data_IF_680012703183
#
_entry.id   IF_680012703183
#
_cell.length_a   1.000
_cell.length_b   1.000
_cell.length_c   1.000
_cell.angle_alpha   90.00
_cell.angle_beta   90.00
_cell.angle_gamma   90.00
#
_symmetry.space_group_name_H-M   'P 1'
#
loop_
_entity.id
_entity.type
_entity.pdbx_description
1 polymer ?
#
# COMPACT_ATOMS: atom_id res chain seq x y z
N UNK A 1 43.02 48.10 10.06
CA UNK A 1 44.69 47.84 10.07
C UNK A 1 45.30 48.50 9.89
N UNK A 2 45.73 49.65 8.97
CA UNK A 2 46.86 50.35 8.77
C UNK A 2 46.95 51.62 9.72
N UNK A 3 46.08 51.88 10.53
CA UNK A 3 45.81 53.02 11.46
C UNK A 3 46.37 51.98 12.77
N UNK A 4 46.73 50.54 12.79
CA UNK A 4 46.92 49.77 13.92
C UNK A 4 48.59 49.12 14.29
N UNK A 5 48.77 49.17 12.50
CA UNK A 5 49.88 48.60 11.90
C UNK A 5 50.46 48.80 10.40
N UNK A 6 51.62 50.19 10.64
CA UNK A 6 51.59 50.65 9.74
C UNK A 6 52.27 50.05 8.40
N UNK A 7 53.10 48.80 8.72
CA UNK A 7 53.53 48.02 7.98
C UNK A 7 53.03 47.68 7.27
N UNK A 8 51.61 46.81 7.33
CA UNK A 8 50.86 45.61 6.59
C UNK A 8 51.02 45.95 4.83
N UNK A 9 50.98 44.87 4.47
CA UNK A 9 51.07 45.08 3.06
C UNK A 9 49.88 44.51 2.86
N UNK A 10 49.03 44.39 1.10
CA UNK A 10 47.94 43.83 1.12
C UNK A 10 48.49 42.37 0.47
N UNK A 11 47.90 41.24 1.54
CA UNK A 11 47.96 39.92 1.38
C UNK A 11 48.56 39.35 2.63
N UNK A 12 49.01 40.43 3.88
CA UNK A 12 49.46 40.12 5.18
C UNK A 12 48.17 39.54 5.85
N UNK A 13 48.72 38.89 6.82
CA UNK A 13 47.36 38.58 7.97
C UNK A 13 47.58 39.07 8.88
N UNK A 14 46.51 39.91 9.74
CA UNK A 14 46.09 40.13 10.76
C UNK A 14 45.95 39.47 11.70
N UNK A 15 46.84 39.51 13.23
CA UNK A 15 46.23 38.77 14.35
C UNK A 15 45.80 39.90 15.37
N UNK A 16 44.80 39.61 15.77
CA UNK A 16 44.25 40.16 16.84
C UNK A 16 44.12 39.30 17.75
N UNK A 17 44.84 39.25 18.84
CA UNK A 17 44.27 38.69 20.21
C UNK A 17 42.83 38.93 21.09
N UNK A 18 42.26 38.37 20.68
CA UNK A 18 40.83 38.35 21.64
C UNK A 18 41.20 37.91 22.76
N UNK A 19 40.71 38.32 23.65
CA UNK A 19 40.31 37.82 25.23
C UNK A 19 40.05 36.54 25.37
N UNK A 20 40.53 35.87 26.20
CA UNK A 20 39.57 34.70 26.68
C UNK A 20 38.61 34.71 27.25
N UNK A 21 37.35 33.83 26.91
CA UNK A 21 36.09 34.12 27.43
C UNK A 21 36.53 33.11 28.04
N UNK A 22 36.38 33.37 29.35
CA UNK A 22 36.03 32.19 30.46
C UNK A 22 34.40 31.43 30.92
N UNK A 23 34.99 30.22 30.05
CA UNK A 23 33.62 29.61 30.23
C UNK A 23 33.47 28.98 32.12
N UNK A 24 32.25 29.46 32.18
CA UNK A 24 31.59 28.62 33.76
C UNK A 24 31.59 27.03 33.25
N UNK A 25 31.00 26.98 34.03
CA UNK A 25 30.40 25.20 34.74
C UNK A 25 29.38 25.22 33.57
N UNK A 26 28.26 26.20 33.61
CA UNK A 26 26.60 26.41 32.70
C UNK A 26 27.30 26.24 31.24
N UNK A 27 28.08 27.54 30.98
CA UNK A 27 28.41 27.52 29.81
C UNK A 27 28.89 26.48 28.87
N UNK A 28 29.60 25.37 30.02
CA UNK A 28 30.25 24.32 29.37
C UNK A 28 29.28 23.07 29.64
N UNK A 29 28.36 23.29 29.90
CA UNK A 29 27.29 22.07 30.12
C UNK A 29 26.50 22.34 28.64
N UNK A 30 26.11 23.87 28.68
CA UNK A 30 25.57 24.27 27.30
C UNK A 30 25.94 23.81 26.26
N UNK A 31 27.41 24.13 25.99
CA UNK A 31 27.93 24.00 24.61
C UNK A 31 28.11 22.14 24.42
N UNK A 32 28.38 22.12 25.54
CA UNK A 32 28.45 19.97 25.74
C UNK A 32 27.02 19.44 24.97
N UNK A 33 26.12 19.87 25.37
CA UNK A 33 24.69 19.90 24.91
C UNK A 33 24.51 20.30 23.73
N UNK A 34 24.79 21.36 22.90
CA UNK A 34 24.58 22.15 21.37
C UNK A 34 25.24 21.09 20.53
N UNK A 35 26.78 21.00 21.10
CA UNK A 35 27.34 19.94 20.20
C UNK A 35 26.70 18.35 20.08
N UNK A 36 26.44 17.79 21.36
CA UNK A 36 25.34 16.84 21.12
C UNK A 36 24.34 16.93 20.23
N UNK A 37 23.75 17.59 20.50
CA UNK A 37 22.29 17.92 19.50
C UNK A 37 22.72 18.07 17.67
N UNK A 38 23.72 18.64 17.74
CA UNK A 38 24.09 19.30 16.31
C UNK A 38 24.96 17.78 15.87
N UNK A 39 25.33 17.05 16.52
CA UNK A 39 26.05 15.67 15.85
C UNK A 39 25.25 14.57 15.71
N UNK A 40 23.76 14.57 16.48
CA UNK A 40 22.17 13.99 16.50
C UNK A 40 21.51 14.21 15.10
N UNK A 41 21.31 15.50 15.12
CA UNK A 41 21.08 16.01 13.41
C UNK A 41 21.38 15.92 12.52
N UNK A 42 22.87 16.02 12.50
CA UNK A 42 23.95 15.42 11.50
C UNK A 42 23.80 14.13 10.65
N UNK A 43 23.78 13.40 11.70
CA UNK A 43 23.54 12.14 11.36
C UNK A 43 22.39 11.55 11.80
N UNK A 44 21.24 12.14 11.71
CA UNK A 44 19.71 11.54 11.69
C UNK A 44 19.74 12.51 10.18
N UNK A 45 19.96 13.64 9.38
CA UNK A 45 20.30 13.76 8.18
C UNK A 45 20.99 12.93 7.24
N UNK A 46 21.76 12.31 7.72
CA UNK A 46 22.93 11.16 7.03
C UNK A 46 21.86 10.03 6.68
N UNK A 47 20.77 9.71 7.87
CA UNK A 47 20.30 8.48 7.68
C UNK A 47 18.93 9.02 6.84
N UNK A 48 18.46 10.03 6.78
CA UNK A 48 17.27 10.24 5.58
C UNK A 48 18.42 10.48 4.27
N UNK A 49 19.13 11.00 4.29
CA UNK A 49 19.68 10.87 2.94
C UNK A 49 19.74 9.11 2.23
N UNK A 50 20.78 8.75 3.13
CA UNK A 50 20.65 7.32 2.74
C UNK A 50 19.57 6.51 2.46
N UNK A 51 18.61 6.73 2.98
CA UNK A 51 17.33 5.76 2.89
C UNK A 51 16.16 6.52 2.21
N UNK A 52 16.61 7.62 1.70
CA UNK A 52 15.33 7.93 0.49
C UNK A 52 15.06 7.76 -0.60
N UNK A 53 16.30 6.77 -0.78
CA UNK A 53 16.17 6.00 -2.72
C UNK A 53 15.25 4.99 -2.18
N UNK A 54 15.69 4.20 -1.11
CA UNK A 54 14.57 3.12 -0.79
C UNK A 54 13.89 3.14 0.37
N UNK A 55 12.73 4.02 0.09
CA UNK A 55 11.36 4.33 0.43
C UNK A 55 10.55 3.59 -0.94
N UNK A 56 9.72 2.94 -0.58
CA UNK A 56 9.09 2.14 -1.29
C UNK A 56 9.55 0.47 -1.44
N UNK A 57 10.48 0.60 -1.43
CA UNK A 57 11.29 -1.26 -1.08
C UNK A 57 11.37 -1.63 0.46
N UNK A 58 11.37 -2.97 -0.21
CA UNK A 58 11.75 -3.45 1.21
C UNK A 58 13.04 -3.71 2.11
N UNK A 59 12.90 -3.12 3.15
CA UNK A 59 14.33 -2.92 3.82
C UNK A 59 14.01 -4.28 5.23
N UNK A 60 15.08 -4.78 5.42
CA UNK A 60 15.58 -6.23 6.80
C UNK A 60 16.14 -5.85 7.25
N UNK A 61 15.31 -5.54 8.70
CA UNK A 61 16.34 -5.14 10.18
C UNK A 61 15.93 -6.14 11.38
N UNK A 62 16.66 -6.16 12.54
CA UNK A 62 17.15 -6.85 13.43
C UNK A 62 16.03 -5.77 14.66
N UNK A 63 14.89 -6.62 15.34
CA UNK A 63 14.26 -5.86 16.62
C UNK A 63 15.24 -6.26 17.53
N UNK A 64 15.04 -4.46 17.92
CA UNK A 64 16.03 -3.82 19.04
C UNK A 64 14.97 -3.83 20.05
N UNK A 65 13.69 -3.52 19.97
CA UNK A 65 12.85 -3.05 20.94
C UNK A 65 11.72 -3.23 20.82
N UNK A 66 10.77 -3.99 21.62
CA UNK A 66 9.19 -3.81 21.42
C UNK A 66 8.42 -3.37 22.27
N UNK A 67 8.27 -2.46 22.03
CA UNK A 67 7.08 -1.64 22.94
C UNK A 67 5.22 -2.09 22.32
N UNK A 68 4.69 -1.75 23.39
CA UNK A 68 2.86 -1.88 23.10
C UNK A 68 2.58 -1.05 22.27
N UNK A 69 2.70 -0.09 21.22
CA UNK A 69 2.43 0.07 20.04
C UNK A 69 3.07 0.06 19.07
N UNK A 70 4.46 -0.01 19.36
CA UNK A 70 5.54 -0.06 18.31
C UNK A 70 6.71 -1.28 18.46
N UNK A 71 7.51 -1.52 17.29
CA UNK A 71 8.39 -2.44 17.16
C UNK A 71 9.55 -1.25 16.53
N UNK A 72 10.70 -1.19 16.73
CA UNK A 72 12.05 -0.62 16.89
C UNK A 72 12.82 -1.37 15.91
N UNK A 73 12.86 -1.40 14.61
CA UNK A 73 14.08 -1.88 13.76
C UNK A 73 15.78 -1.22 13.91
N UNK A 74 16.88 -2.20 14.39
CA UNK A 74 18.08 -1.81 13.28
C UNK A 74 18.18 -2.05 11.92
N UNK A 75 18.29 -1.33 11.43
CA UNK A 75 18.65 -1.64 9.84
C UNK A 75 19.92 -1.54 9.31
N UNK A 76 20.57 -1.26 10.61
CA UNK A 76 22.43 -1.05 10.58
C UNK A 76 23.01 0.28 10.23
N UNK A 77 24.52 0.67 10.15
CA UNK A 77 24.75 1.99 10.12
C UNK A 77 24.11 3.34 11.22
N UNK A 78 23.77 2.48 12.18
CA UNK A 78 22.77 3.48 13.52
C UNK A 78 21.39 4.08 12.51
N UNK A 79 20.84 3.14 11.47
CA UNK A 79 19.70 4.11 11.34
C UNK A 79 18.57 3.08 11.88
N UNK A 80 17.51 3.59 12.28
CA UNK A 80 16.81 3.24 13.26
C UNK A 80 15.16 3.02 12.54
N UNK A 81 13.92 2.14 12.17
CA UNK A 81 13.17 1.93 11.85
C UNK A 81 12.01 1.94 12.49
N UNK A 82 11.10 2.42 12.81
CA UNK A 82 9.84 1.68 13.27
C UNK A 82 8.49 1.36 12.84
N UNK A 83 8.14 0.33 13.27
CA UNK A 83 6.77 -0.57 12.52
C UNK A 83 5.77 -0.62 13.76
N UNK A 84 4.82 0.40 13.35
CA UNK A 84 3.79 0.76 14.19
C UNK A 84 2.62 -0.16 14.47
N UNK A 85 2.23 -0.49 15.49
CA UNK A 85 1.03 -1.30 15.56
C UNK A 85 -0.07 -1.84 14.42
N UNK A 86 -0.58 -0.79 14.06
CA UNK A 86 -1.09 -0.50 12.48
C UNK A 86 -0.48 -1.13 11.32
N UNK A 87 1.01 -1.36 11.55
CA UNK A 87 1.48 -1.82 10.47
C UNK A 87 2.06 -2.89 10.21
N UNK A 88 1.72 -3.94 11.46
CA UNK A 88 2.22 -5.25 12.05
C UNK A 88 0.64 -5.83 11.45
N UNK A 89 1.22 -7.06 11.06
CA UNK A 89 0.27 -8.55 10.87
C UNK A 89 -0.32 -8.75 12.48
N UNK A 90 -1.94 -9.28 12.45
CA UNK A 90 -2.73 -9.12 13.52
C UNK A 90 -1.84 -10.17 14.49
N UNK A 91 -1.48 -11.00 14.09
CA UNK A 91 -1.13 -12.56 14.87
C UNK A 91 0.47 -12.39 14.69
N UNK A 92 1.26 -11.47 14.54
CA UNK A 92 2.85 -11.34 14.49
C UNK A 92 3.44 -11.08 16.24
N UNK A 93 4.40 -12.21 16.30
CA UNK A 93 4.48 -11.21 17.94
C UNK A 93 6.02 -11.50 17.63
N UNK A 94 6.60 -10.33 17.79
CA UNK A 94 8.61 -10.53 17.74
C UNK A 94 8.96 -10.39 19.00
N UNK A 95 10.27 -11.00 18.87
CA UNK A 95 11.39 -10.40 19.86
C UNK A 95 12.52 -9.83 19.66
N UNK A 96 13.01 -9.39 20.62
CA UNK A 96 14.58 -8.39 20.51
C UNK A 96 15.41 -9.44 19.78
N UNK A 97 16.00 -9.01 18.96
CA UNK A 97 17.28 -10.09 17.85
C UNK A 97 16.18 -10.88 16.94
N UNK A 98 14.97 -10.72 16.25
CA UNK A 98 14.47 -11.12 15.19
C UNK A 98 14.33 -10.73 14.15
N UNK A 99 14.98 -10.98 13.11
CA UNK A 99 14.93 -10.59 11.43
C UNK A 99 13.79 -10.48 10.98
N UNK A 100 13.42 -8.95 10.63
CA UNK A 100 12.05 -8.89 10.01
C UNK A 100 12.27 -7.74 8.77
N UNK A 101 11.73 -8.61 7.76
CA UNK A 101 11.03 -7.75 6.18
C UNK A 101 10.22 -6.84 6.36
N UNK A 102 10.07 -5.46 5.96
CA UNK A 102 9.12 -4.95 5.64
C UNK A 102 9.60 -4.00 4.70
N UNK A 103 8.11 -2.80 4.35
CA UNK A 103 8.37 -1.68 2.87
C UNK A 103 8.82 -0.60 4.31
N UNK A 104 9.66 0.02 3.56
CA UNK A 104 10.02 1.25 3.95
C UNK A 104 9.11 2.60 3.40
N UNK A 105 7.48 2.76 3.80
CA UNK A 105 6.99 3.30 3.03
C UNK A 105 6.84 5.03 3.55
N UNK A 106 7.47 4.97 4.41
CA UNK A 106 7.71 7.01 4.85
C UNK A 106 9.03 7.17 5.20
N UNK A 107 9.64 8.27 4.70
CA UNK A 107 11.12 8.28 5.53
C UNK A 107 10.44 10.26 5.70
N UNK A 108 10.65 10.70 7.29
CA UNK A 108 10.13 11.83 7.92
C UNK A 108 11.15 12.41 8.52
N UNK A 109 12.09 13.35 7.67
CA UNK A 109 13.19 14.22 7.62
C UNK A 109 13.17 14.99 9.04
N UNK A 110 11.96 15.58 9.58
CA UNK A 110 11.31 16.59 10.43
C UNK A 110 11.02 15.70 11.84
N UNK A 111 11.10 14.19 11.84
CA UNK A 111 10.47 13.48 13.36
C UNK A 111 11.78 13.71 14.14
N UNK A 112 11.37 14.31 15.26
CA UNK A 112 12.30 13.58 16.60
C UNK A 112 12.55 12.50 17.37
N UNK A 113 11.91 11.68 17.16
CA UNK A 113 11.49 10.54 17.14
C UNK A 113 12.23 9.17 16.28
N UNK A 114 11.19 8.63 15.22
CA UNK A 114 11.83 7.99 14.10
C UNK A 114 11.47 8.65 12.75
N UNK A 115 12.71 8.60 12.08
CA UNK A 115 12.32 9.42 10.46
C UNK A 115 12.08 7.98 9.82
N UNK A 116 12.32 6.90 9.97
CA UNK A 116 12.06 5.76 8.63
C UNK A 116 10.66 4.97 9.53
N UNK A 117 9.71 4.63 8.82
CA UNK A 117 8.63 4.01 8.81
C UNK A 117 8.29 2.82 7.94
N UNK A 118 8.00 1.27 8.53
CA UNK A 118 7.88 0.60 7.94
C UNK A 118 6.42 -0.44 8.17
N UNK A 119 6.17 -0.81 7.33
CA UNK A 119 5.27 -1.24 7.16
C UNK A 119 5.18 -2.78 6.41
N UNK A 120 4.36 -3.68 7.26
CA UNK A 120 3.98 -4.89 6.59
C UNK A 120 2.26 -5.21 6.32
N UNK A 121 1.67 -4.74 6.48
CA UNK A 121 0.29 -4.59 6.61
C UNK A 121 -0.01 -3.92 5.27
N UNK A 122 0.56 -2.82 4.60
CA UNK A 122 0.19 -2.15 3.57
C UNK A 122 0.12 -2.86 2.18
N UNK A 123 -0.62 -2.95 1.05
CA UNK A 123 -0.45 -3.65 0.15
C UNK A 123 0.98 -3.54 -0.59
N UNK A 124 1.61 -2.69 -0.97
CA UNK A 124 2.76 -2.35 -1.19
C UNK A 124 3.93 -3.80 -0.21
N UNK A 125 3.74 -3.89 0.54
CA UNK A 125 4.26 -4.71 1.11
C UNK A 125 3.87 -6.05 0.16
N UNK A 126 2.77 -6.47 -0.57
CA UNK A 126 2.90 -7.78 -1.62
C UNK A 126 3.05 -7.46 -2.58
N UNK A 127 3.54 -6.10 -3.07
CA UNK A 127 3.92 -5.80 -4.39
C UNK A 127 5.41 -6.03 -4.74
N UNK A 128 6.12 -5.31 -3.45
CA UNK A 128 7.23 -5.84 -3.42
C UNK A 128 7.90 -7.27 -3.49
N UNK A 129 6.89 -8.18 -2.52
CA UNK A 129 7.34 -9.63 -2.48
C UNK A 129 7.26 -9.98 -3.69
N UNK A 130 6.31 -9.98 -4.29
CA UNK A 130 6.00 -10.56 -5.65
C UNK A 130 7.16 -9.75 -6.62
N UNK A 131 7.82 -8.35 -6.78
CA UNK A 131 8.88 -8.21 -7.31
C UNK A 131 10.00 -9.51 -7.27
N UNK A 132 10.30 -9.43 -5.84
CA UNK A 132 11.46 -10.47 -5.77
C UNK A 132 11.49 -11.82 -6.02
N UNK A 133 9.93 -12.33 -5.80
CA UNK A 133 9.86 -13.98 -6.03
C UNK A 133 9.77 -14.18 -7.52
N UNK A 134 8.95 -12.95 -8.21
CA UNK A 134 8.57 -12.89 -9.59
C UNK A 134 9.74 -12.93 -10.49
N UNK A 135 10.81 -12.96 -11.33
CA UNK A 135 11.97 -12.32 -11.78
C UNK A 135 10.93 -11.86 -13.01
N UNK A 136 10.25 -12.71 -14.06
CA UNK A 136 9.33 -11.79 -14.82
C UNK A 136 8.66 -10.14 -14.74
N UNK A 137 8.36 -9.91 -13.49
CA UNK A 137 8.21 -8.67 -13.09
C UNK A 137 9.40 -7.51 -13.29
N UNK A 138 10.64 -8.06 -12.88
CA UNK A 138 11.78 -7.24 -12.86
C UNK A 138 11.85 -7.16 -14.06
N UNK A 139 11.62 -7.83 -15.25
CA UNK A 139 12.24 -8.18 -16.54
C UNK A 139 11.19 -7.34 -17.61
N UNK A 140 10.02 -6.81 -16.77
CA UNK A 140 9.05 -5.76 -16.95
C UNK A 140 7.99 -6.56 -18.16
N UNK A 141 8.68 -8.32 -18.25
CA UNK A 141 7.39 -9.17 -18.79
C UNK A 141 5.79 -9.05 -18.29
N UNK A 142 5.47 -9.10 -16.98
CA UNK A 142 4.20 -9.20 -15.97
C UNK A 142 4.73 -7.67 -15.37
N UNK A 143 3.46 -6.95 -15.41
CA UNK A 143 3.43 -5.86 -14.57
C UNK A 143 1.87 -6.17 -13.32
N UNK A 144 2.44 -5.55 -12.37
CA UNK A 144 1.16 -5.50 -11.44
C UNK A 144 0.05 -4.24 -11.30
N UNK A 145 -0.57 -4.64 -11.10
CA UNK A 145 -1.87 -3.73 -11.70
C UNK A 145 -2.05 -2.68 -10.41
N UNK A 146 -2.24 -3.84 -9.15
CA UNK A 146 -2.82 -3.32 -7.98
C UNK A 146 -2.82 -4.53 -7.08
N UNK A 147 -3.03 -4.29 -5.52
CA UNK A 147 -3.06 -5.30 -4.80
C UNK A 147 -3.81 -4.45 -3.43
N UNK A 148 -5.05 -5.39 -3.46
CA UNK A 148 -5.62 -5.23 -1.75
C UNK A 148 -5.47 -6.36 -1.10
N UNK A 149 -5.59 -5.54 0.41
CA UNK A 149 -5.52 -6.85 1.61
C UNK A 149 -6.10 -6.63 2.85
N UNK A 150 -5.75 -8.01 3.67
CA UNK A 150 -6.81 -7.72 4.69
C UNK A 150 -5.96 -8.57 5.58
N UNK A 151 -4.83 -7.70 6.19
CA UNK A 151 -3.27 -8.07 6.67
C UNK A 151 -3.81 -9.49 7.33
N UNK A 152 -2.98 -10.81 7.14
CA UNK A 152 -3.44 -11.32 8.00
C UNK A 152 -4.04 -13.06 8.07
N UNK A 153 -5.02 -12.30 6.59
CA UNK A 153 -6.24 -12.88 6.10
C UNK A 153 -6.19 -13.55 4.90
N UNK A 154 -6.21 -12.64 3.95
CA UNK A 154 -6.43 -12.68 2.52
C UNK A 154 -6.31 -11.58 1.85
N UNK A 155 -5.42 -11.83 0.46
CA UNK A 155 -4.95 -10.49 -0.35
C UNK A 155 -5.87 -11.35 -1.90
N UNK A 156 -5.72 -10.05 -2.68
CA UNK A 156 -5.65 -10.00 -4.47
C UNK A 156 -4.74 -8.91 -4.71
N UNK A 157 -4.01 -9.87 -5.77
CA UNK A 157 -2.73 -9.07 -6.98
C UNK A 157 -3.55 -9.00 -7.82
N UNK A 158 -3.62 -7.96 -8.81
CA UNK A 158 -3.78 -8.03 -10.09
C UNK A 158 -2.47 -8.30 -10.92
N UNK A 159 -2.29 -8.70 -11.45
CA UNK A 159 -1.13 -8.90 -12.65
C UNK A 159 -1.87 -8.68 -14.39
N UNK A 160 -0.99 -8.28 -15.11
CA UNK A 160 -0.70 -8.49 -16.47
C UNK A 160 0.15 -8.84 -16.96
N UNK A 161 0.16 -9.30 -17.84
CA UNK A 161 1.00 -9.68 -19.00
C UNK A 161 1.31 -9.03 -20.25
N UNK A 162 2.44 -8.20 -20.61
CA UNK A 162 2.87 -7.77 -21.63
C UNK A 162 3.31 -9.00 -22.87
N UNK A 163 3.74 -10.04 -22.49
CA UNK A 163 4.33 -10.69 -23.69
C UNK A 163 3.01 -12.04 -24.01
N UNK A 164 2.08 -12.18 -24.85
CA UNK A 164 1.18 -12.90 -25.08
C UNK A 164 1.49 -14.59 -24.54
N UNK A 165 2.66 -14.83 -24.80
CA UNK A 165 3.30 -16.00 -24.43
C UNK A 165 3.59 -16.29 -23.13
N UNK A 166 3.26 -15.65 -22.06
CA UNK A 166 3.46 -15.93 -20.61
C UNK A 166 2.10 -15.86 -20.16
N UNK A 167 1.58 -16.84 -19.58
CA UNK A 167 0.70 -17.06 -18.34
C UNK A 167 0.97 -16.11 -17.05
N UNK A 168 0.63 -15.01 -17.16
CA UNK A 168 0.76 -14.13 -15.64
C UNK A 168 0.33 -15.20 -14.34
N UNK A 169 -0.73 -15.64 -14.01
CA UNK A 169 -1.36 -16.52 -13.12
C UNK A 169 0.09 -17.29 -13.03
N UNK A 170 0.40 -18.37 -13.89
CA UNK A 170 0.89 -19.44 -13.55
C UNK A 170 2.57 -18.66 -13.50
N UNK A 171 2.99 -17.71 -13.95
CA UNK A 171 4.80 -17.38 -13.73
C UNK A 171 4.15 -16.77 -12.19
N UNK A 172 3.35 -16.12 -11.30
CA UNK A 172 3.18 -15.76 -10.43
C UNK A 172 2.63 -16.86 -9.21
N UNK A 173 2.16 -18.11 -9.57
CA UNK A 173 2.07 -19.20 -8.69
C UNK A 173 3.46 -19.85 -8.85
N UNK A 174 3.57 -19.82 -9.74
CA UNK A 174 5.65 -20.72 -9.75
C UNK A 174 5.06 -22.44 -10.27
N UNK A 175 6.07 -22.74 -10.02
CA UNK A 175 6.30 -24.47 -9.76
C UNK A 175 5.48 -24.85 -8.70
N UNK A 176 4.48 -25.85 -8.74
CA UNK A 176 3.87 -26.62 -7.92
C UNK A 176 3.59 -25.20 -6.47
N UNK A 177 3.37 -24.18 -6.89
CA UNK A 177 2.90 -22.52 -6.27
C UNK A 177 4.11 -21.97 -5.40
N UNK A 178 5.52 -22.54 -5.43
CA UNK A 178 6.23 -22.68 -4.99
C UNK A 178 6.61 -20.92 -4.40
N UNK A 179 6.56 -20.27 -5.33
CA UNK A 179 7.05 -18.77 -5.27
C UNK A 179 5.78 -18.21 -4.50
N UNK A 180 4.08 -18.65 -4.74
CA UNK A 180 3.40 -17.99 -4.28
C UNK A 180 3.67 -18.42 -2.80
N UNK A 181 3.81 -19.28 -1.68
CA UNK A 181 3.89 -20.28 -1.13
C UNK A 181 4.85 -19.67 0.03
N UNK A 182 6.23 -18.79 -0.77
CA UNK A 182 7.01 -18.14 -0.25
C UNK A 182 6.41 -17.12 0.18
N UNK A 183 6.03 -16.30 -0.39
CA UNK A 183 4.85 -14.95 -0.09
C UNK A 183 3.79 -15.31 0.51
N UNK A 184 3.43 -16.32 1.07
CA UNK A 184 2.11 -16.68 1.88
C UNK A 184 2.62 -16.50 3.27
N UNK A 185 4.35 -17.20 3.08
CA UNK A 185 4.88 -17.59 4.79
C UNK A 185 5.48 -16.28 5.33
N UNK A 186 6.13 -15.43 3.95
CA UNK A 186 6.96 -13.83 4.56
C UNK A 186 5.42 -13.33 5.45
N UNK A 187 4.30 -12.94 4.96
CA UNK A 187 3.10 -12.47 5.26
C UNK A 187 1.95 -12.72 6.46
N UNK A 188 2.91 -14.48 7.09
CA UNK A 188 2.06 -14.54 7.86
C UNK A 188 0.68 -16.05 7.98
N UNK A 189 1.15 -16.37 6.96
CA UNK A 189 -0.04 -17.51 6.29
C UNK A 189 -1.43 -16.78 5.43
N UNK A 190 -1.10 -15.54 4.95
CA UNK A 190 -1.95 -14.54 3.84
C UNK A 190 -2.50 -14.78 3.10
N UNK A 191 -3.61 -15.63 2.60
CA UNK A 191 -3.97 -16.55 1.35
C UNK A 191 -3.70 -15.30 0.32
N UNK A 192 -3.14 -15.60 -0.77
CA UNK A 192 -2.57 -14.78 -1.71
C UNK A 192 -3.32 -15.05 -2.51
N UNK A 193 -4.61 -14.59 -3.65
CA UNK A 193 -5.27 -14.80 -4.65
C UNK A 193 -5.28 -14.11 -6.13
N UNK A 194 -4.78 -14.47 -7.08
CA UNK A 194 -4.06 -14.15 -8.36
C UNK A 194 -5.05 -13.74 -9.09
N UNK A 195 -5.02 -12.13 -9.54
CA UNK A 195 -6.14 -12.04 -10.12
C UNK A 195 -5.30 -11.58 -11.82
N UNK A 196 -5.85 -11.81 -13.14
CA UNK A 196 -5.64 -11.46 -14.19
C UNK A 196 -6.44 -10.25 -14.13
N UNK A 197 -5.82 -9.14 -14.80
CA UNK A 197 -6.08 -7.95 -15.25
C UNK A 197 -6.21 -7.96 -16.51
N UNK A 198 -7.50 -7.01 -17.11
CA UNK A 198 -8.09 -6.95 -17.86
C UNK A 198 -8.38 -5.39 -17.96
N UNK A 199 -8.30 -4.76 -19.79
CA UNK A 199 -8.70 -3.32 -20.02
C UNK A 199 -10.29 -3.66 -19.54
N UNK A 200 -10.90 -4.27 -20.17
CA UNK A 200 -12.70 -4.12 -20.01
C UNK A 200 -12.93 -4.23 -18.45
N UNK A 201 -12.91 -3.42 -18.11
CA UNK A 201 -13.25 -3.29 -16.06
C UNK A 201 -14.66 -4.61 -16.07
N UNK A 202 -15.69 -4.62 -16.66
CA UNK A 202 -16.15 -5.69 -16.34
C UNK A 202 -15.59 -7.40 -16.40
N UNK A 203 -14.98 -7.20 -17.17
CA UNK A 203 -14.11 -8.32 -16.89
C UNK A 203 -12.81 -8.69 -15.79
N UNK A 204 -12.62 -7.40 -15.92
CA UNK A 204 -11.55 -7.33 -14.23
C UNK A 204 -12.21 -7.32 -13.22
N UNK A 205 -13.71 -7.24 -13.26
CA UNK A 205 -14.27 -7.36 -11.69
C UNK A 205 -14.78 -8.71 -11.75
N UNK A 206 -15.48 -9.21 -12.92
CA UNK A 206 -15.21 -11.05 -12.80
C UNK A 206 -14.15 -11.61 -12.55
N UNK A 207 -12.85 -11.41 -13.14
CA UNK A 207 -11.85 -12.25 -12.60
C UNK A 207 -11.20 -11.96 -11.26
N UNK A 208 -11.39 -10.63 -10.45
CA UNK A 208 -11.42 -9.75 -8.86
C UNK A 208 -12.03 -10.54 -8.31
N UNK A 209 -13.65 -10.95 -8.71
CA UNK A 209 -14.54 -12.32 -7.64
C UNK A 209 -14.35 -13.51 -7.80
N UNK A 210 -13.21 -14.08 -8.25
CA UNK A 210 -13.01 -15.74 -7.76
C UNK A 210 -12.47 -15.76 -6.69
N UNK A 211 -12.89 -16.89 -6.09
CA UNK A 211 -13.19 -18.04 -7.04
C UNK A 211 -14.47 -18.32 -7.18
N UNK A 212 -15.67 -17.04 -6.97
CA UNK A 212 -17.17 -17.29 -6.92
C UNK A 212 -17.14 -17.29 -8.98
N UNK A 213 -17.96 -17.84 -9.34
CA UNK A 213 -18.70 -17.73 -10.62
C UNK A 213 -19.72 -16.77 -10.42
N UNK A 214 -19.46 -15.72 -11.85
CA UNK A 214 -20.63 -14.57 -11.86
C UNK A 214 -21.13 -14.95 -13.09
N UNK A 215 -22.37 -14.85 -12.48
CA UNK A 215 -23.40 -15.28 -14.18
C UNK A 215 -24.08 -14.26 -14.90
N UNK A 216 -23.88 -13.04 -14.03
CA UNK A 216 -24.20 -11.79 -15.14
C UNK A 216 -23.76 -10.19 -14.39
N UNK A 217 -23.21 -9.25 -15.02
CA UNK A 217 -22.92 -7.83 -14.30
C UNK A 217 -23.27 -7.33 -15.28
N UNK A 218 -23.76 -6.36 -14.32
CA UNK A 218 -24.00 -4.78 -15.13
C UNK A 218 -23.47 -3.66 -14.25
N UNK A 219 -23.41 -2.73 -15.57
CA UNK A 219 -22.06 -1.57 -15.34
C UNK A 219 -22.90 0.18 -14.70
N UNK A 220 -22.77 0.68 -13.79
CA UNK A 220 -23.09 1.76 -13.73
C UNK A 220 -21.97 2.39 -13.82
N UNK A 221 -21.92 3.04 -14.98
CA UNK A 221 -20.69 4.24 -14.94
C UNK A 221 -20.59 6.08 -14.21
N UNK A 222 -21.95 6.41 -13.93
CA UNK A 222 -22.24 7.04 -13.37
C UNK A 222 -21.65 7.31 -12.05
N UNK A 223 -22.25 6.32 -11.39
CA UNK A 223 -22.57 5.59 -10.19
C UNK A 223 -21.16 4.93 -9.69
N UNK A 224 -19.97 4.39 -10.87
CA UNK A 224 -19.05 3.93 -10.69
C UNK A 224 -19.23 2.91 -9.87
N UNK A 225 -20.56 1.84 -10.28
CA UNK A 225 -20.94 0.86 -9.54
C UNK A 225 -21.07 -0.23 -10.10
N UNK A 226 -20.94 -1.62 -10.23
CA UNK A 226 -21.69 -2.76 -10.48
C UNK A 226 -22.30 -3.67 -9.87
N UNK A 227 -23.51 -3.87 -10.35
CA UNK A 227 -24.29 -4.96 -10.05
C UNK A 227 -23.90 -6.28 -10.72
N UNK A 228 -23.62 -7.28 -9.38
CA UNK A 228 -23.57 -8.69 -9.83
C UNK A 228 -24.20 -9.58 -9.37
N UNK A 229 -24.51 -10.77 -10.46
CA UNK A 229 -25.41 -11.73 -9.94
C UNK A 229 -24.52 -12.80 -10.17
N UNK A 230 -24.82 -13.78 -9.36
CA UNK A 230 -24.66 -15.02 -9.21
C UNK A 230 -25.49 -15.91 -8.81
N UNK A 231 -25.28 -17.34 -8.79
CA UNK A 231 -26.21 -18.20 -8.81
C UNK A 231 -26.27 -18.25 -6.98
N UNK A 232 -27.77 -18.36 -6.66
CA UNK A 232 -27.78 -18.82 -5.23
C UNK A 232 -27.17 -19.69 -4.36
N UNK A 233 -26.22 -20.65 -4.86
CA UNK A 233 -25.48 -21.49 -4.55
C UNK A 233 -24.18 -21.32 -3.82
N UNK A 234 -23.58 -19.74 -5.20
CA UNK A 234 -22.28 -19.28 -4.78
C UNK A 234 -22.73 -17.76 -3.95
N UNK A 235 -23.68 -17.21 -3.48
CA UNK A 235 -23.47 -16.08 -3.30
C UNK A 235 -22.98 -16.15 -2.16
N UNK A 236 -22.66 -16.78 -1.06
CA UNK A 236 -22.17 -16.77 0.03
C UNK A 236 -20.58 -16.92 0.18
N UNK A 237 -19.94 -17.77 -1.30
CA UNK A 237 -18.67 -17.63 -1.96
C UNK A 237 -18.12 -16.28 -2.44
N UNK A 238 -19.24 -15.55 -3.05
CA UNK A 238 -19.42 -14.44 -3.66
C UNK A 238 -18.67 -12.97 -2.43
N UNK A 239 -20.20 -12.85 -1.71
CA UNK A 239 -19.67 -12.19 -0.35
C UNK A 239 -18.41 -12.70 0.25
N UNK A 240 -18.65 -14.30 0.10
CA UNK A 240 -17.03 -14.52 1.28
C UNK A 240 -17.58 -14.48 2.61
N UNK A 241 -16.28 -14.71 3.80
CA UNK A 241 -16.59 -13.94 5.18
C UNK A 241 -16.63 -13.36 5.44
N UNK A 242 -17.94 -12.56 6.59
CA UNK A 242 -17.62 -11.23 6.78
C UNK A 242 -17.98 -10.19 5.29
N UNK A 243 -17.89 -10.54 4.23
CA UNK A 243 -17.89 -9.73 2.78
C UNK A 243 -16.76 -9.62 2.93
N UNK A 244 -15.59 -10.26 3.30
CA UNK A 244 -14.21 -10.18 2.77
C UNK A 244 -13.68 -9.75 1.06
N UNK A 245 -14.53 -10.79 0.16
CA UNK A 245 -13.88 -11.74 -0.97
C UNK A 245 -14.67 -10.30 -1.90
N UNK A 246 -15.76 -9.58 -1.16
CA UNK A 246 -16.53 -8.43 -2.36
C UNK A 246 -15.35 -7.08 -1.72
N UNK A 247 -15.45 -7.22 -0.69
CA UNK A 247 -14.54 -5.61 -0.14
C UNK A 247 -12.78 -5.85 -0.54
N UNK A 248 -12.47 -6.93 -0.63
CA UNK A 248 -11.12 -7.15 -1.43
C UNK A 248 -11.31 -6.57 -2.91
N UNK A 249 -12.52 -7.56 -3.34
CA UNK A 249 -12.71 -6.95 -5.22
C UNK A 249 -12.98 -5.55 -5.47
N UNK A 250 -13.73 -5.05 -4.46
CA UNK A 250 -14.20 -3.57 -4.65
C UNK A 250 -12.80 -2.87 -4.63
N UNK A 251 -11.69 -2.87 -3.16
CA UNK A 251 -10.52 -2.31 -3.46
C UNK A 251 -9.55 -2.51 -4.32
N UNK A 252 -9.79 -3.69 -4.67
CA UNK A 252 -8.74 -3.63 -6.12
C UNK A 252 -8.98 -3.52 -7.36
N UNK A 253 -10.67 -3.10 -7.57
CA UNK A 253 -10.89 -3.04 -8.70
C UNK A 253 -11.11 -1.57 -8.47
N UNK A 254 -11.85 -0.27 -7.62
CA UNK A 254 -12.15 0.65 -7.44
C UNK A 254 -13.50 0.80 -7.79
N UNK A 255 -14.09 -0.03 -7.92
CA UNK A 255 -15.15 -0.22 -8.29
C UNK A 255 -16.40 -0.91 -7.13
N UNK A 256 -17.50 -0.12 -7.24
CA UNK A 256 -18.21 -0.24 -5.87
C UNK A 256 -19.48 -1.47 -6.20
N UNK A 257 -18.92 -2.63 -5.77
CA UNK A 257 -19.92 -4.20 -6.08
C UNK A 257 -21.00 -4.69 -5.43
N UNK A 258 -21.88 -4.43 -5.55
CA UNK A 258 -23.16 -4.83 -5.11
C UNK A 258 -23.20 -6.65 -5.65
N UNK A 259 -23.22 -7.67 -4.70
CA UNK A 259 -23.17 -8.88 -5.00
C UNK A 259 -24.99 -9.42 -4.55
N UNK A 260 -25.38 -10.04 -5.71
CA UNK A 260 -26.64 -10.65 -5.13
C UNK A 260 -27.29 -11.79 -6.23
N UNK A 261 -28.56 -12.34 -6.20
CA UNK A 261 -29.24 -13.39 -6.68
C UNK A 261 -29.64 -12.93 -8.28
N UNK A 262 -29.13 -14.33 -9.32
CA UNK A 262 -29.99 -13.67 -10.52
C UNK A 262 -31.64 -13.20 -10.50
N UNK A 263 -32.01 -13.81 -9.53
CA UNK A 263 -33.78 -13.66 -8.94
C UNK A 263 -33.62 -12.43 -8.38
N UNK A 264 -32.65 -12.17 -7.92
CA UNK A 264 -32.98 -10.49 -7.36
C UNK A 264 -32.48 -9.28 -8.49
N UNK A 265 -31.65 -10.14 -8.48
CA UNK A 265 -31.14 -8.98 -10.23
C UNK A 265 -32.34 -8.84 -11.24
N UNK A 266 -32.97 -9.46 -11.41
CA UNK A 266 -34.51 -9.22 -12.38
C UNK A 266 -35.61 -8.73 -11.52
N UNK A 267 -35.37 -8.52 -10.39
CA UNK A 267 -36.60 -8.24 -9.29
C UNK A 267 -36.49 -6.47 -9.26
N UNK A 268 -34.81 -6.25 -9.33
CA UNK A 268 -34.25 -4.95 -8.90
C UNK A 268 -34.63 -3.81 -10.48
N UNK A 269 -34.29 -4.96 -11.54
CA UNK A 269 -34.69 -4.32 -12.90
C UNK A 269 -35.86 -4.10 -12.97
N UNK A 270 -37.03 -4.90 -12.70
CA UNK A 270 -38.31 -4.79 -12.90
C UNK A 270 -38.74 -3.82 -11.89
N UNK A 271 -37.97 -3.35 -10.88
CA UNK A 271 -38.69 -2.57 -10.07
C UNK A 271 -38.30 -0.81 -10.26
N UNK A 272 -36.97 -0.80 -11.20
CA UNK A 272 -36.15 0.07 -11.78
C UNK A 272 -36.77 0.84 -13.00
N UNK A 273 -37.78 -0.35 -13.87
CA UNK A 273 -38.31 -0.42 -15.39
C UNK A 273 -39.45 0.02 -14.65
N UNK A 274 -40.68 -0.49 -13.93
CA UNK A 274 -41.67 0.57 -13.41
C UNK A 274 -41.54 1.83 -12.98
N UNK A 275 -40.66 2.36 -12.47
CA UNK A 275 -40.30 3.42 -11.65
C UNK A 275 -40.23 4.42 -13.05
N UNK A 276 -39.55 3.89 -13.71
CA UNK A 276 -38.92 4.82 -15.01
C UNK A 276 -40.42 4.73 -16.03
N UNK A 277 -41.09 3.74 -16.14
CA UNK A 277 -42.24 3.66 -16.56
C UNK A 277 -43.25 4.54 -16.29
N UNK A 278 -43.52 4.78 -14.76
CA UNK A 278 -44.53 5.95 -14.07
C UNK A 278 -43.86 7.02 -14.02
N UNK A 279 -42.69 7.18 -14.28
CA UNK A 279 -42.09 8.72 -14.32
C UNK A 279 -42.49 9.18 -15.51
N UNK A 280 -42.29 8.32 -16.94
CA UNK A 280 -43.04 8.91 -18.17
C UNK A 280 -44.62 9.11 -18.43
N UNK A 281 -44.99 8.07 -17.53
CA UNK A 281 -46.66 8.52 -17.25
C UNK A 281 -47.26 9.83 -16.49
N UNK A 282 -46.18 9.77 -15.62
CA UNK A 282 -46.81 11.22 -14.82
C UNK A 282 -45.90 12.70 -14.90
N UNK A 283 -44.70 12.41 -15.59
CA UNK A 283 -44.20 14.10 -16.40
C UNK A 283 -44.78 14.11 -17.56
N UNK A 284 -44.83 12.64 -18.83
CA UNK A 284 -44.85 13.25 -19.90
C UNK A 284 -46.44 12.95 -20.35
N UNK A 285 -47.02 12.14 -19.42
CA UNK A 285 -48.78 12.20 -19.83
C UNK A 285 -48.81 10.34 -20.76
N UNK A 286 -47.46 10.06 -21.16
CA UNK A 286 -47.81 9.13 -21.57
C UNK A 286 -48.94 7.78 -21.12
N UNK A 287 -49.33 7.25 -22.22
CA UNK A 287 -50.01 5.82 -22.23
C UNK A 287 -49.29 4.78 -21.65
N UNK A 288 -49.63 3.80 -21.40
CA UNK A 288 -48.65 2.71 -20.16
C UNK A 288 -47.95 1.88 -21.37
N UNK A 289 -48.80 1.79 -22.69
CA UNK A 289 -48.40 0.94 -24.01
C UNK A 289 -46.96 1.83 -24.87
N UNK A 290 -46.73 3.05 -24.50
CA UNK A 290 -46.24 4.56 -24.99
C UNK A 290 -44.80 4.46 -24.13
N UNK A 291 -45.34 4.72 -23.37
CA UNK A 291 -44.09 4.43 -22.37
C UNK A 291 -43.47 2.94 -21.93
N UNK A 292 -44.41 2.21 -21.86
CA UNK A 292 -43.29 0.90 -22.02
C UNK A 292 -42.46 0.93 -23.35
N UNK A 293 -43.03 1.19 -24.74
CA UNK A 293 -41.85 1.22 -25.79
C UNK A 293 -40.50 1.74 -25.78
N UNK A 294 -40.89 2.68 -24.88
CA UNK A 294 -39.55 3.91 -24.30
C UNK A 294 -38.76 3.23 -23.28
N UNK A 295 -39.47 2.30 -22.44
CA UNK A 295 -38.13 2.11 -21.23
C UNK A 295 -37.62 0.84 -22.18
N UNK A 296 -38.13 -0.29 -22.98
CA UNK A 296 -37.73 -1.10 -23.77
C UNK A 296 -36.61 -0.62 -24.94
#
# INVERSE_FOLDING_TARGET
AQFEEPNIQLGDYVEDQIESIAFDRIAMQTARQVISTKIREAERAKVVEQFRSEEGKIVTGTVKKVNRESIILNLGNKAEAVIMREDMLPRENFRPGDRVRGVLYKVNPESKTAQLFVTRAKPEMLIELFRIEVPEIGEEMLEIRGAARDPGSRAKIAVKSNDKRIDPVGACVGMRGARVQAITNEVGGERVDIVLWDDNPAQYVINAMAPADVTSIIVDEDNHSMDIAVNADNLAQAIGRNGQNVRLATQLTGWTLNVMTTEQLNEKHQAEDTKVLNLFMDKLGLDEEFAQILVD
#
